data_IF_372713124402
#
_entry.id   IF_372713124402
#
_cell.length_a   1.000
_cell.length_b   1.000
_cell.length_c   1.000
_cell.angle_alpha   90.00
_cell.angle_beta   90.00
_cell.angle_gamma   90.00
#
_symmetry.space_group_name_H-M   'P 1'
#
loop_
_entity.id
_entity.type
_entity.pdbx_description
1 polymer ?
#
# COMPACT_ATOMS: atom_id res chain seq x y z
N UNK A 1 1.20 15.78 -38.35
CA UNK A 1 0.72 14.99 -37.67
C UNK A 1 -0.27 15.92 -37.02
N UNK A 2 -1.31 14.69 -36.81
CA UNK A 2 -3.02 15.34 -36.64
C UNK A 2 -2.51 15.03 -34.73
N UNK A 3 -2.51 16.00 -34.22
CA UNK A 3 -2.73 15.40 -32.55
C UNK A 3 -4.54 14.91 -32.51
N UNK A 4 -4.26 13.98 -31.53
CA UNK A 4 -5.24 13.28 -30.86
C UNK A 4 -5.79 14.28 -30.41
N UNK A 5 -6.93 14.87 -30.46
CA UNK A 5 -7.44 15.55 -29.06
C UNK A 5 -7.95 14.71 -28.29
N UNK A 6 -7.35 14.84 -27.03
CA UNK A 6 -7.90 14.62 -25.53
C UNK A 6 -10.01 14.47 -25.36
N UNK A 7 -10.41 13.51 -25.48
CA UNK A 7 -11.36 13.79 -24.57
C UNK A 7 -11.30 14.26 -23.41
N UNK A 8 -12.33 15.37 -23.00
CA UNK A 8 -12.42 15.68 -21.80
C UNK A 8 -13.92 15.30 -21.20
N UNK A 9 -14.16 14.86 -20.25
CA UNK A 9 -15.52 14.57 -19.31
C UNK A 9 -15.30 16.02 -18.39
N UNK A 10 -16.20 16.32 -17.42
CA UNK A 10 -16.53 17.59 -16.32
C UNK A 10 -17.04 16.77 -15.01
N UNK A 11 -16.37 16.24 -13.59
CA UNK A 11 -16.46 16.01 -13.00
C UNK A 11 -17.12 17.38 -11.93
N UNK A 12 -17.73 16.98 -10.92
CA UNK A 12 -18.77 18.21 -10.05
C UNK A 12 -17.28 18.28 -9.12
N UNK A 13 -17.38 19.27 -7.99
CA UNK A 13 -16.17 19.56 -7.40
C UNK A 13 -17.41 19.80 -6.03
N UNK A 14 -17.45 18.54 -5.00
CA UNK A 14 -18.02 18.77 -3.75
C UNK A 14 -17.47 19.18 -2.74
N UNK A 15 -18.07 19.51 -1.76
CA UNK A 15 -18.27 20.40 -0.39
C UNK A 15 -16.70 20.02 -0.13
N UNK A 16 -15.24 20.81 0.04
CA UNK A 16 -14.34 20.58 0.77
C UNK A 16 -13.11 20.47 -0.58
N UNK A 17 -13.72 21.25 -1.59
CA UNK A 17 -13.34 21.07 -3.05
C UNK A 17 -12.49 19.39 -3.40
N UNK A 18 -13.47 18.76 -3.01
CA UNK A 18 -13.68 17.04 -3.66
C UNK A 18 -14.07 17.23 -4.78
N UNK A 19 -13.02 16.16 -5.63
CA UNK A 19 -13.45 15.91 -7.05
C UNK A 19 -14.46 14.47 -7.01
N UNK A 20 -15.91 14.38 -7.33
CA UNK A 20 -16.87 13.40 -7.55
C UNK A 20 -15.94 12.47 -8.97
N UNK A 21 -16.02 10.78 -7.77
CA UNK A 21 -15.24 9.96 -8.91
C UNK A 21 -16.60 9.73 -9.61
N UNK A 22 -17.22 9.57 -10.35
CA UNK A 22 -17.71 8.81 -11.06
C UNK A 22 -17.47 7.96 -12.17
N UNK A 23 -17.76 7.00 -12.85
CA UNK A 23 -17.52 6.35 -14.53
C UNK A 23 -17.06 7.26 -15.57
N UNK A 24 -15.68 7.44 -15.88
CA UNK A 24 -15.55 8.54 -17.10
C UNK A 24 -16.56 8.86 -17.85
N UNK A 25 -16.89 7.77 -18.40
CA UNK A 25 -17.86 8.08 -19.53
C UNK A 25 -19.26 8.51 -19.45
N UNK A 26 -19.71 8.06 -17.74
CA UNK A 26 -21.01 8.99 -17.41
C UNK A 26 -21.03 10.47 -16.77
N UNK A 27 -19.51 10.99 -17.33
CA UNK A 27 -19.66 12.42 -16.55
C UNK A 27 -20.27 13.22 -17.89
N UNK A 28 -20.99 14.53 -17.97
CA UNK A 28 -20.95 14.96 -18.86
C UNK A 28 -19.84 15.19 -20.08
N UNK A 29 -20.10 16.08 -21.02
CA UNK A 29 -19.24 16.07 -22.03
C UNK A 29 -18.93 17.67 -22.37
N UNK A 30 -20.12 18.56 -21.57
CA UNK A 30 -20.05 19.83 -21.69
C UNK A 30 -19.74 20.26 -19.79
N UNK A 31 -18.91 21.43 -19.62
CA UNK A 31 -18.62 22.24 -18.75
C UNK A 31 -19.79 22.68 -18.12
N UNK A 32 -19.96 22.55 -16.57
CA UNK A 32 -21.09 22.99 -16.14
C UNK A 32 -20.33 23.68 -14.74
N UNK A 33 -21.20 24.53 -14.20
CA UNK A 33 -20.50 25.18 -13.15
C UNK A 33 -20.21 24.20 -12.11
N UNK A 34 -19.34 24.67 -11.12
CA UNK A 34 -18.38 23.69 -10.31
C UNK A 34 -17.93 22.21 -10.59
N UNK A 35 -17.39 22.48 -11.64
CA UNK A 35 -17.17 21.10 -12.56
C UNK A 35 -15.42 21.40 -12.87
N UNK A 36 -14.71 20.43 -12.78
CA UNK A 36 -13.61 20.52 -13.57
C UNK A 36 -13.54 19.19 -14.42
N UNK A 37 -12.68 19.51 -15.62
CA UNK A 37 -12.37 19.20 -16.37
C UNK A 37 -10.96 17.74 -16.73
N UNK A 38 -11.46 16.48 -16.59
CA UNK A 38 -10.56 15.45 -17.09
C UNK A 38 -10.50 14.98 -18.27
N UNK A 39 -9.41 14.22 -18.57
CA UNK A 39 -9.26 13.56 -19.47
C UNK A 39 -9.16 12.12 -18.88
N UNK A 40 -9.20 11.34 -19.71
CA UNK A 40 -9.17 9.56 -19.31
C UNK A 40 -8.04 9.57 -18.21
N UNK A 41 -6.56 9.82 -18.74
CA UNK A 41 -5.56 9.60 -17.98
C UNK A 41 -5.53 10.18 -16.92
N UNK A 42 -5.93 11.57 -16.81
CA UNK A 42 -6.45 12.10 -15.23
C UNK A 42 -7.18 11.69 -14.25
N UNK A 43 -8.45 11.29 -14.99
CA UNK A 43 -9.67 10.53 -14.46
C UNK A 43 -8.68 9.20 -13.81
N UNK A 44 -8.05 8.41 -14.60
CA UNK A 44 -7.66 7.12 -14.15
C UNK A 44 -6.36 7.41 -13.01
N UNK A 45 -6.17 8.22 -12.65
CA UNK A 45 -4.82 8.61 -11.68
C UNK A 45 -5.81 9.12 -11.03
N UNK A 46 -6.88 9.70 -10.74
CA UNK A 46 -7.75 10.39 -9.49
C UNK A 46 -8.21 8.81 -9.03
N UNK A 47 -8.92 8.04 -9.85
CA UNK A 47 -9.84 7.21 -9.54
C UNK A 47 -8.82 5.73 -9.10
N UNK A 48 -7.94 5.73 -9.41
CA UNK A 48 -6.45 4.46 -8.74
C UNK A 48 -6.31 4.85 -7.52
N UNK A 49 -6.29 5.92 -6.70
CA UNK A 49 -5.85 6.08 -5.22
C UNK A 49 -6.11 5.21 -3.82
N UNK A 50 -5.30 5.28 -3.10
CA UNK A 50 -5.61 4.57 -1.91
C UNK A 50 -6.61 4.72 -1.31
N UNK A 51 -6.98 3.87 -0.17
CA UNK A 51 -8.15 4.46 0.37
C UNK A 51 -8.03 5.11 1.40
N UNK A 52 -6.84 5.52 1.91
CA UNK A 52 -6.53 6.41 2.82
C UNK A 52 -6.38 8.31 1.87
N UNK A 53 -6.60 8.35 0.40
CA UNK A 53 -5.99 9.33 -0.17
C UNK A 53 -7.39 9.62 -0.48
N UNK A 54 -7.32 10.92 -1.31
CA UNK A 54 -8.29 11.66 -1.86
C UNK A 54 -7.67 13.05 -2.98
N UNK A 55 -8.79 13.14 -3.61
CA UNK A 55 -8.25 14.75 -4.79
C UNK A 55 -9.10 15.63 -4.66
N UNK A 56 -8.76 16.65 -4.30
CA UNK A 56 -9.14 18.19 -4.29
C UNK A 56 -8.89 19.49 -5.52
N UNK A 57 -9.60 19.57 -6.34
CA UNK A 57 -9.30 21.21 -7.07
C UNK A 57 -9.27 22.33 -6.14
N UNK A 58 -7.64 23.03 -6.19
CA UNK A 58 -7.04 24.05 -5.44
C UNK A 58 -6.29 24.65 -6.30
N UNK A 59 -6.46 25.76 -6.44
CA UNK A 59 -5.86 27.05 -6.94
C UNK A 59 -5.46 26.22 -8.35
N UNK A 60 -6.51 25.72 -9.10
CA UNK A 60 -6.61 25.25 -10.73
C UNK A 60 -5.80 24.34 -10.68
N UNK A 61 -5.21 24.08 -9.74
CA UNK A 61 -4.56 22.59 -10.06
C UNK A 61 -5.30 21.65 -9.33
N UNK A 62 -5.23 19.89 -9.35
CA UNK A 62 -5.34 18.80 -8.87
C UNK A 62 -5.00 18.37 -7.98
N UNK A 63 -4.98 18.36 -6.76
CA UNK A 63 -3.97 17.79 -5.20
C UNK A 63 -4.52 16.79 -4.98
N UNK A 64 -3.36 15.92 -4.45
CA UNK A 64 -3.55 14.52 -3.80
C UNK A 64 -3.87 14.59 -1.89
N UNK A 65 -4.52 14.65 -0.81
CA UNK A 65 -4.55 15.12 0.26
C UNK A 65 -4.66 13.77 1.14
N UNK A 66 -3.86 13.73 1.68
CA UNK A 66 -4.06 12.11 2.74
C UNK A 66 -4.47 12.17 4.27
N UNK A 67 -5.58 10.94 4.30
CA UNK A 67 -6.03 10.95 5.63
C UNK A 67 -5.12 10.15 6.44
N UNK A 68 -4.23 10.77 6.98
CA UNK A 68 -2.72 10.79 8.13
C UNK A 68 -2.97 9.54 8.84
N UNK A 69 -4.46 9.52 9.48
CA UNK A 69 -4.29 8.76 10.73
C UNK A 69 -4.70 6.87 9.68
N UNK A 70 -5.68 7.31 8.86
CA UNK A 70 -5.94 6.24 8.07
C UNK A 70 -4.60 5.70 7.34
N UNK A 71 -3.62 6.42 6.72
CA UNK A 71 -2.61 6.29 6.04
C UNK A 71 -1.56 5.53 6.93
N UNK A 72 -1.40 6.27 8.58
CA UNK A 72 -0.89 4.98 10.04
C UNK A 72 -1.28 3.69 9.80
N UNK A 73 -2.68 3.42 10.20
CA UNK A 73 -3.41 2.58 10.45
C UNK A 73 -2.88 1.44 8.97
N UNK A 74 -2.85 1.72 7.56
CA UNK A 74 -2.54 0.77 6.42
C UNK A 74 -0.74 0.73 6.50
N UNK A 75 -0.54 1.62 6.98
CA UNK A 75 1.51 1.63 6.83
C UNK A 75 1.74 0.00 8.26
N UNK A 76 1.08 -0.09 9.38
CA UNK A 76 1.29 -0.34 10.64
C UNK A 76 0.69 -1.89 10.49
N UNK A 77 -0.75 -1.61 9.60
CA UNK A 77 -1.19 -3.12 9.09
C UNK A 77 0.00 -4.26 7.93
N UNK A 78 0.51 -3.63 6.90
CA UNK A 78 1.45 -3.52 6.38
C UNK A 78 2.44 -4.38 6.90
N UNK A 79 2.95 -3.46 7.80
CA UNK A 79 4.08 -3.85 8.93
C UNK A 79 4.32 -5.22 9.31
N UNK A 80 3.41 -5.19 9.98
CA UNK A 80 2.50 -6.05 10.72
C UNK A 80 2.63 -7.86 9.73
N UNK A 81 1.76 -7.59 8.75
CA UNK A 81 1.76 -9.11 7.72
C UNK A 81 2.96 -9.05 7.08
N UNK A 82 3.92 -8.20 6.76
CA UNK A 82 5.28 -8.68 6.08
C UNK A 82 6.84 -8.98 7.31
N UNK A 83 5.88 -8.85 8.51
CA UNK A 83 6.67 -9.50 9.83
C UNK A 83 6.32 -11.12 9.99
N UNK A 84 4.97 -11.03 9.82
CA UNK A 84 3.95 -12.53 10.00
C UNK A 84 4.69 -13.43 8.85
N UNK A 85 4.52 -12.60 7.61
CA UNK A 85 4.96 -13.30 6.43
C UNK A 85 6.23 -13.75 6.45
N UNK A 86 7.38 -13.11 6.88
CA UNK A 86 8.67 -13.49 7.02
C UNK A 86 8.94 -14.57 8.09
N UNK A 87 8.25 -14.73 9.08
CA UNK A 87 8.38 -16.13 10.18
C UNK A 87 7.03 -16.61 9.60
N UNK A 88 6.44 -17.17 8.96
CA UNK A 88 6.18 -18.25 8.25
C UNK A 88 6.89 -18.55 7.46
N UNK A 89 7.41 -17.88 6.39
CA UNK A 89 8.37 -18.16 4.77
C UNK A 89 9.83 -18.58 5.66
N UNK A 90 10.16 -18.80 6.52
CA UNK A 90 11.50 -19.17 7.34
C UNK A 90 11.07 -20.11 8.95
N UNK A 91 9.85 -20.70 8.80
CA UNK A 91 9.52 -22.00 9.73
C UNK A 91 9.95 -23.25 9.86
N UNK A 92 10.26 -23.25 8.61
CA UNK A 92 10.86 -24.54 8.33
C UNK A 92 13.19 -24.60 8.56
N UNK A 93 13.36 -23.60 9.30
CA UNK A 93 14.15 -23.35 9.96
C UNK A 93 14.69 -23.92 10.92
N UNK A 94 13.27 -23.64 11.52
CA UNK A 94 12.75 -24.02 13.23
C UNK A 94 12.90 -25.28 13.04
N UNK A 95 12.30 -26.19 12.45
CA UNK A 95 12.04 -27.50 12.29
C UNK A 95 12.96 -28.46 12.06
N UNK A 96 13.94 -28.04 10.85
CA UNK A 96 15.19 -28.39 10.79
C UNK A 96 16.02 -28.34 11.85
N UNK A 97 16.43 -27.03 12.64
CA UNK A 97 17.36 -27.65 13.83
C UNK A 97 16.54 -28.25 14.73
N UNK A 98 15.33 -28.27 15.23
CA UNK A 98 14.80 -29.32 16.24
C UNK A 98 14.85 -30.43 15.75
N UNK A 99 14.74 -31.22 14.47
CA UNK A 99 15.20 -32.23 14.42
C UNK A 99 17.18 -32.69 14.14
N UNK A 100 17.27 -31.80 13.46
CA UNK A 100 19.06 -31.82 14.00
C UNK A 100 19.58 -31.81 15.55
N UNK A 101 18.86 -31.38 16.38
CA UNK A 101 18.97 -31.02 17.65
C UNK A 101 18.74 -32.60 18.43
N UNK A 102 17.57 -33.48 17.34
CA UNK A 102 17.64 -34.84 18.75
C UNK A 102 18.40 -35.67 17.60
N UNK A 103 18.95 -35.32 16.22
CA UNK A 103 19.74 -36.60 15.61
C UNK A 103 21.04 -36.46 15.78
N UNK A 104 21.29 -35.37 15.51
CA UNK A 104 22.85 -34.88 15.24
C UNK A 104 23.36 -33.51 15.95
N UNK A 105 24.03 -33.76 16.98
CA UNK A 105 24.30 -33.02 17.49
C UNK A 105 25.30 -31.85 16.86
N UNK A 106 26.39 -32.71 16.19
CA UNK A 106 27.20 -31.36 15.59
C UNK A 106 26.99 -31.28 14.23
N UNK A 107 26.18 -31.30 13.62
CA UNK A 107 25.47 -30.86 12.71
C UNK A 107 24.39 -30.20 13.04
N UNK A 108 23.70 -29.59 14.05
CA UNK A 108 23.23 -29.08 14.75
C UNK A 108 24.01 -28.02 15.31
N UNK A 109 24.96 -27.95 15.50
CA UNK A 109 25.58 -26.29 15.82
C UNK A 109 26.51 -25.98 14.88
N UNK A 110 26.52 -26.86 13.28
CA UNK A 110 26.73 -25.93 12.45
C UNK A 110 25.33 -25.41 11.44
N UNK A 111 24.37 -25.82 11.83
CA UNK A 111 23.35 -25.60 11.19
C UNK A 111 23.08 -23.95 12.30
N UNK A 112 22.99 -24.16 13.13
CA UNK A 112 22.76 -22.61 14.40
C UNK A 112 23.48 -21.87 13.79
N UNK A 113 25.07 -21.94 13.14
CA UNK A 113 26.21 -20.85 12.70
C UNK A 113 25.34 -20.86 11.60
N UNK A 114 24.90 -21.38 10.49
CA UNK A 114 24.26 -21.05 9.02
C UNK A 114 23.11 -20.37 9.36
N UNK A 115 22.54 -20.49 9.91
CA UNK A 115 21.22 -19.70 10.13
C UNK A 115 20.63 -18.56 11.54
N UNK A 116 22.16 -18.09 11.36
CA UNK A 116 22.18 -17.16 13.04
C UNK A 116 21.84 -15.96 12.11
N UNK A 117 21.64 -15.48 10.98
CA UNK A 117 21.30 -14.71 10.55
C UNK A 117 19.97 -14.54 10.54
N UNK A 118 19.09 -15.32 9.86
CA UNK A 118 17.58 -15.96 9.82
C UNK A 118 17.43 -15.86 11.35
N UNK A 119 17.51 -16.57 12.03
CA UNK A 119 17.60 -16.74 13.90
C UNK A 119 17.53 -14.99 14.26
N UNK A 120 17.89 -14.69 13.83
CA UNK A 120 17.95 -12.56 14.46
C UNK A 120 17.32 -12.15 13.97
N UNK A 121 17.01 -12.01 12.91
CA UNK A 121 15.85 -11.57 12.02
C UNK A 121 14.46 -12.01 12.42
N UNK A 122 14.32 -12.98 12.64
CA UNK A 122 13.01 -13.70 13.32
C UNK A 122 13.01 -13.13 14.61
N UNK A 123 13.11 -12.69 15.40
CA UNK A 123 13.86 -12.03 16.81
C UNK A 123 13.09 -10.67 16.64
N UNK A 124 13.80 -9.87 15.62
CA UNK A 124 13.68 -8.72 15.44
C UNK A 124 11.94 -8.59 14.66
N UNK A 125 11.54 -9.60 14.28
CA UNK A 125 10.36 -9.44 14.05
C UNK A 125 9.07 -9.51 14.55
N UNK A 126 9.27 -10.69 15.21
CA UNK A 126 8.54 -10.67 16.18
C UNK A 126 8.28 -9.58 17.57
N UNK A 127 9.40 -9.24 17.71
CA UNK A 127 9.35 -7.90 18.78
C UNK A 127 8.70 -6.59 18.02
N UNK A 128 8.68 -6.51 16.82
CA UNK A 128 8.08 -5.34 15.57
C UNK A 128 7.04 -5.65 16.17
N UNK A 129 6.40 -7.01 15.88
CA UNK A 129 4.97 -7.23 15.60
C UNK A 129 4.40 -7.11 16.98
N UNK A 130 5.25 -7.20 18.33
CA UNK A 130 4.74 -7.45 19.42
C UNK A 130 4.76 -5.30 19.85
N UNK A 131 5.52 -4.68 19.35
CA UNK A 131 5.58 -3.63 19.59
C UNK A 131 4.44 -2.91 18.53
N UNK A 132 4.25 -3.21 17.62
CA UNK A 132 3.15 -2.76 16.65
C UNK A 132 1.89 -3.07 17.23
N UNK A 133 1.47 -4.08 17.78
CA UNK A 133 -0.07 -4.51 18.52
C UNK A 133 -0.26 -4.23 19.66
N UNK A 134 0.54 -3.77 20.59
CA UNK A 134 0.69 -3.21 21.73
C UNK A 134 -0.25 -1.92 21.78
#
# INVERSE_FOLDING_TARGET
MKEEKKEIRYFRILEGNKIEVIPFYDAPTQKEENTVGLDFEQWTKISCHPTYSYFVYQDGNIVEKIHEDEKNKVDKANQIASCKDYLSSTDYVISKLNELKLEDEAEFEKAKIEYKDILAKRKEARAKINQLEA
#
